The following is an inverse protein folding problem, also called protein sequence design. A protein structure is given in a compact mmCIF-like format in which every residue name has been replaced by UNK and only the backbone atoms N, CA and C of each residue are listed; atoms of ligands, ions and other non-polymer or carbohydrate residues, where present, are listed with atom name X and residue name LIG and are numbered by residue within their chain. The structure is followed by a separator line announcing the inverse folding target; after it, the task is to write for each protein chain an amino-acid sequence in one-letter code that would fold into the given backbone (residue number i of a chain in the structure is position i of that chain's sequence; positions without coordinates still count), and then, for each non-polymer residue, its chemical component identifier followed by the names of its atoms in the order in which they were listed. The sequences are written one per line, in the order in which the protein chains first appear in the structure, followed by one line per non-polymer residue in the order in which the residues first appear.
data_IF_734838607672
#
_entry.id   IF_734838607672
#
_cell.length_a   1.000
_cell.length_b   1.000
_cell.length_c   1.000
_cell.angle_alpha   90.00
_cell.angle_beta   90.00
_cell.angle_gamma   90.00
#
_symmetry.space_group_name_H-M   'P 1'
#
loop_
_entity.id
_entity.type
_entity.pdbx_description
1 polymer ?
#
# COMPACT_ATOMS: atom_id res chain seq x y z
N UNK A 1 -10.68 -24.77 -23.16
CA UNK A 1 -11.07 -23.70 -23.63
C UNK A 1 -10.39 -22.62 -24.11
N UNK A 2 -8.99 -22.39 -24.14
CA UNK A 2 -7.91 -21.35 -24.03
C UNK A 2 -8.85 -19.94 -24.09
N UNK A 3 -8.51 -18.97 -22.76
CA UNK A 3 -8.34 -17.77 -22.56
C UNK A 3 -7.80 -17.11 -23.45
N UNK A 4 -8.45 -15.88 -24.70
CA UNK A 4 -7.69 -14.87 -25.40
C UNK A 4 -6.47 -14.28 -24.29
N UNK A 5 -5.46 -14.40 -24.57
CA UNK A 5 -4.60 -13.21 -24.54
C UNK A 5 -4.76 -12.13 -25.32
N UNK A 6 -4.70 -11.11 -24.67
CA UNK A 6 -5.17 -9.82 -25.37
C UNK A 6 -3.95 -9.81 -26.19
N UNK A 7 -3.86 -9.56 -27.44
CA UNK A 7 -2.76 -9.36 -28.66
C UNK A 7 -1.58 -8.12 -28.40
N UNK A 8 -0.81 -7.79 -28.66
CA UNK A 8 0.31 -7.02 -28.14
C UNK A 8 -0.89 -5.60 -28.99
N UNK A 9 -1.11 -5.81 -30.50
CA UNK A 9 -1.47 -5.27 -31.24
C UNK A 9 -2.90 -4.47 -31.03
N UNK A 10 -3.37 -5.22 -29.87
CA UNK A 10 -5.05 -4.63 -29.82
C UNK A 10 -4.64 -3.64 -28.82
N UNK A 11 -3.65 -3.65 -27.54
CA UNK A 11 -3.34 -2.76 -26.72
C UNK A 11 -2.65 -1.51 -27.53
N UNK A 12 -1.89 -1.61 -28.28
CA UNK A 12 -1.05 -0.98 -28.94
C UNK A 12 -2.29 0.19 -29.84
N UNK A 13 -3.17 -0.38 -30.53
CA UNK A 13 -4.63 0.43 -31.07
C UNK A 13 -5.28 0.88 -29.83
N UNK A 14 -5.56 0.76 -29.17
CA UNK A 14 -5.93 0.78 -27.82
C UNK A 14 -4.98 2.73 -27.15
N UNK A 15 -4.23 2.19 -27.14
CA UNK A 15 -3.69 3.15 -26.39
C UNK A 15 -3.41 4.40 -27.36
N UNK A 16 -3.30 4.05 -28.78
CA UNK A 16 -3.21 5.39 -29.67
C UNK A 16 -4.68 6.22 -30.02
N UNK A 17 -5.33 5.49 -30.10
CA UNK A 17 -7.00 5.97 -30.39
C UNK A 17 -7.46 6.52 -28.87
N UNK A 18 -6.57 5.94 -27.61
CA UNK A 18 -6.60 6.74 -26.22
C UNK A 18 -5.80 8.15 -26.27
N UNK A 19 -4.45 8.34 -26.79
CA UNK A 19 -3.59 9.78 -27.15
C UNK A 19 -4.51 10.53 -27.71
N UNK A 20 -5.05 9.92 -29.16
CA UNK A 20 -6.08 10.89 -29.50
C UNK A 20 -6.86 11.43 -29.15
N UNK A 21 -7.75 10.99 -28.48
CA UNK A 21 -8.35 11.24 -27.94
C UNK A 21 -8.50 12.51 -26.99
N UNK A 22 -7.56 12.26 -25.98
CA UNK A 22 -7.04 13.14 -25.23
C UNK A 22 -6.05 14.30 -25.52
N UNK A 23 -5.45 14.24 -26.55
CA UNK A 23 -5.25 15.14 -27.85
C UNK A 23 -6.22 16.30 -28.31
N UNK A 24 -6.93 15.60 -28.67
CA UNK A 24 -8.54 16.26 -29.18
C UNK A 24 -9.03 17.12 -28.08
N UNK A 25 -9.26 16.41 -27.09
CA UNK A 25 -9.38 17.02 -26.12
C UNK A 25 -8.98 18.10 -25.42
N UNK A 26 -7.57 18.07 -24.87
CA UNK A 26 -6.88 19.09 -24.45
C UNK A 26 -5.86 18.76 -25.24
N UNK A 27 -5.30 19.80 -26.01
CA UNK A 27 -4.11 20.06 -27.13
C UNK A 27 -2.47 19.95 -26.90
N UNK A 28 -2.86 21.10 -25.70
CA UNK A 28 -1.74 21.17 -24.59
C UNK A 28 -1.20 20.28 -23.41
N UNK A 29 -2.21 19.04 -23.05
CA UNK A 29 -2.27 17.95 -22.01
C UNK A 29 -0.70 17.26 -22.35
N UNK A 30 -0.37 16.99 -22.98
CA UNK A 30 0.74 16.28 -23.09
C UNK A 30 2.15 17.25 -22.78
N UNK A 31 2.08 18.36 -23.39
CA UNK A 31 2.75 19.36 -23.13
C UNK A 31 2.69 19.69 -21.45
N UNK A 32 1.99 19.99 -21.11
CA UNK A 32 2.31 20.28 -20.03
C UNK A 32 2.37 18.95 -18.96
N UNK A 33 2.44 17.71 -19.31
CA UNK A 33 2.41 16.44 -18.57
C UNK A 33 3.88 16.79 -18.67
N UNK A 34 4.69 16.86 -20.11
CA UNK A 34 6.23 17.05 -19.67
C UNK A 34 6.77 17.64 -19.46
N UNK A 35 6.02 18.95 -18.98
CA UNK A 35 6.41 20.28 -18.19
C UNK A 35 6.51 19.61 -16.51
N UNK A 36 5.57 18.76 -16.44
CA UNK A 36 5.28 18.69 -14.71
C UNK A 36 6.42 17.18 -14.70
N UNK A 37 7.60 17.53 -14.45
CA UNK A 37 9.04 16.84 -14.14
C UNK A 37 9.32 17.10 -12.48
N UNK A 38 8.25 17.47 -11.35
CA UNK A 38 8.49 17.45 -10.63
C UNK A 38 7.60 16.90 -9.45
N UNK A 39 6.92 15.13 -9.06
CA UNK A 39 6.38 14.74 -8.21
C UNK A 39 6.47 14.96 -7.30
N UNK A 40 5.45 15.65 -6.42
CA UNK A 40 5.61 16.01 -4.89
C UNK A 40 5.01 14.92 -4.22
N UNK A 41 4.84 14.04 -4.41
CA UNK A 41 4.55 12.45 -3.51
C UNK A 41 4.91 11.42 -4.74
N UNK A 42 5.48 10.63 -3.93
CA UNK A 42 6.05 9.08 -4.20
C UNK A 42 4.54 7.88 -3.55
N UNK A 43 3.82 7.43 -4.52
CA UNK A 43 2.55 6.34 -3.80
C UNK A 43 3.08 5.26 -3.88
N UNK A 44 3.28 4.24 -2.91
CA UNK A 44 3.89 2.77 -3.03
C UNK A 44 2.52 2.14 -2.58
N UNK A 45 1.94 1.05 -3.62
CA UNK A 45 0.54 0.56 -3.03
C UNK A 45 1.00 -1.09 -3.17
N UNK A 46 -0.47 -1.45 -3.16
CA UNK A 46 -0.17 -3.26 -3.77
C UNK A 46 -0.39 -3.02 -4.76
N UNK A 47 0.17 -4.15 -5.90
CA UNK A 47 -0.24 -4.19 -7.34
C UNK A 47 -1.41 -4.91 -7.20
N UNK A 48 -1.92 -5.87 -6.54
CA UNK A 48 -3.33 -6.09 -6.41
C UNK A 48 -4.19 -5.83 -5.65
N UNK A 49 -5.62 -5.45 -5.81
CA UNK A 49 -6.51 -4.85 -4.94
C UNK A 49 -7.56 -6.50 -4.72
N UNK A 50 -7.47 -7.16 -5.10
CA UNK A 50 -8.40 -8.24 -5.31
C UNK A 50 -8.16 -9.75 -4.72
N UNK A 51 -6.34 -9.75 -4.69
CA UNK A 51 -6.10 -10.75 -3.71
C UNK A 51 -7.20 -11.10 -2.55
N UNK A 52 -8.11 -12.48 -2.78
CA UNK A 52 -9.39 -12.43 -1.54
C UNK A 52 -8.41 -12.53 -0.23
N UNK A 53 -8.54 -11.85 1.07
CA UNK A 53 -7.67 -11.82 1.98
C UNK A 53 -7.21 -12.67 2.83
N UNK A 54 -8.36 -14.13 1.98
CA UNK A 54 -7.98 -15.14 3.03
C UNK A 54 -6.79 -16.52 2.41
N UNK A 55 -5.90 -15.69 1.34
CA UNK A 55 -4.95 -16.51 0.66
C UNK A 55 -3.63 -16.01 1.30
N UNK A 56 -3.96 -14.44 1.27
CA UNK A 56 -2.85 -13.34 2.04
C UNK A 56 -2.83 -13.78 3.49
N UNK A 57 -3.15 -13.93 4.24
CA UNK A 57 -3.69 -14.48 5.91
C UNK A 57 -3.31 -15.58 6.08
N UNK A 58 -3.52 -16.84 5.07
CA UNK A 58 -3.21 -18.36 4.90
C UNK A 58 -4.27 -18.83 6.03
N UNK A 59 -5.61 -18.11 6.05
CA UNK A 59 -6.47 -18.64 7.00
C UNK A 59 -7.23 -19.92 6.33
N UNK A 60 -7.32 -20.15 4.87
CA UNK A 60 -7.62 -21.34 4.15
C UNK A 60 -6.34 -21.78 3.66
N UNK A 61 -5.92 -23.27 4.02
CA UNK A 61 -4.65 -23.92 3.42
C UNK A 61 -3.49 -23.72 2.83
N UNK A 62 -2.41 -23.98 3.46
CA UNK A 62 -1.42 -24.71 2.44
C UNK A 62 -1.18 -24.82 1.37
N UNK A 63 -1.78 -23.93 0.57
CA UNK A 63 -1.33 -24.30 -0.96
C UNK A 63 0.14 -23.53 -1.25
N UNK A 64 0.85 -24.48 -1.72
CA UNK A 64 2.10 -23.49 -1.58
C UNK A 64 2.27 -22.94 -3.15
N UNK A 65 1.70 -21.28 -3.26
CA UNK A 65 1.66 -20.22 -4.43
C UNK A 65 2.85 -20.08 -4.98
N UNK A 66 4.45 -21.12 -5.04
CA UNK A 66 5.90 -20.87 -5.42
C UNK A 66 6.82 -19.52 -5.22
N UNK A 67 7.31 -19.21 -6.12
CA UNK A 67 8.05 -18.21 -5.93
C UNK A 67 7.02 -16.55 -4.79
N UNK A 68 6.17 -16.38 -5.25
CA UNK A 68 5.08 -15.69 -4.30
C UNK A 68 5.41 -16.06 -3.35
N UNK A 69 5.50 -17.28 -2.22
CA UNK A 69 5.58 -17.28 -0.95
C UNK A 69 6.90 -16.85 -0.46
N UNK A 70 7.98 -16.42 -1.02
CA UNK A 70 8.97 -15.82 -0.73
C UNK A 70 8.48 -14.34 -0.30
N UNK A 71 7.85 -13.60 -1.38
CA UNK A 71 7.46 -12.07 -1.02
C UNK A 71 6.48 -12.55 0.13
N UNK A 72 5.60 -13.26 0.02
CA UNK A 72 4.11 -13.20 0.90
C UNK A 72 4.61 -13.22 3.02
N UNK A 73 6.25 -14.01 2.67
CA UNK A 73 7.02 -14.35 4.05
C UNK A 73 7.22 -12.87 4.90
N UNK A 74 7.32 -11.82 3.74
CA UNK A 74 7.49 -10.44 4.85
C UNK A 74 5.68 -10.07 5.74
N UNK A 75 4.58 -10.17 4.92
CA UNK A 75 3.43 -9.95 5.30
C UNK A 75 3.09 -10.93 6.56
N UNK A 76 3.75 -12.43 6.46
CA UNK A 76 3.53 -13.44 7.51
C UNK A 76 4.68 -13.10 8.60
N UNK A 77 5.45 -12.60 8.61
CA UNK A 77 6.88 -12.08 9.61
C UNK A 77 5.81 -10.92 10.02
N UNK A 78 5.18 -9.98 9.87
CA UNK A 78 3.89 -8.64 10.48
C UNK A 78 2.96 -9.57 11.28
N UNK A 79 2.46 -10.71 10.40
CA UNK A 79 1.62 -11.75 11.44
C UNK A 79 1.52 -11.91 12.64
N UNK A 80 3.18 -12.77 12.26
CA UNK A 80 3.80 -13.56 13.90
C UNK A 80 4.12 -12.42 14.64
N UNK A 81 4.83 -10.97 14.30
CA UNK A 81 4.88 -9.78 15.27
C UNK A 81 4.14 -9.44 15.97
N UNK A 82 2.99 -9.71 15.35
CA UNK A 82 1.82 -8.60 15.46
C UNK A 82 0.52 -9.77 16.25
N UNK A 83 0.69 -11.03 16.31
CA UNK A 83 -0.04 -12.40 16.25
C UNK A 83 -1.49 -11.74 17.81
N UNK A 84 -0.67 -10.82 18.85
CA UNK A 84 -1.17 -10.77 20.12
C UNK A 84 -2.32 -9.50 19.89
N UNK A 85 -2.39 -8.88 19.18
CA UNK A 85 -3.02 -7.45 18.14
C UNK A 85 -3.93 -8.62 17.39
N UNK A 86 -3.60 -8.74 16.13
CA UNK A 86 -4.30 -9.73 15.02
C UNK A 86 -5.37 -10.45 15.53
N UNK A 87 -4.60 -11.77 16.96
CA UNK A 87 -5.80 -12.13 17.24
C UNK A 87 -7.10 -11.78 18.37
N UNK A 88 -6.79 -10.44 18.45
CA UNK A 88 -7.81 -9.92 19.77
C UNK A 88 -9.18 -9.42 18.77
N UNK A 89 -9.20 -9.40 17.64
CA UNK A 89 -10.00 -9.44 16.22
C UNK A 89 -10.98 -9.55 16.65
N UNK A 90 -12.69 -9.50 16.77
CA UNK A 90 -13.41 -10.81 16.65
C UNK A 90 -14.03 -11.52 15.63
N UNK A 91 -13.67 -11.16 14.48
CA UNK A 91 -13.68 -12.00 12.80
C UNK A 91 -12.53 -12.52 12.31
N UNK A 92 -12.47 -12.95 11.05
CA UNK A 92 -11.72 -13.09 10.36
C UNK A 92 -11.17 -12.17 9.44
N UNK A 93 -12.50 -11.35 9.24
CA UNK A 93 -12.60 -9.91 8.09
C UNK A 93 -11.96 -8.91 9.10
N UNK A 94 -11.72 -8.81 10.24
CA UNK A 94 -10.95 -8.29 11.21
C UNK A 94 -10.10 -8.38 11.22
N UNK A 95 -9.27 -9.91 11.46
CA UNK A 95 -7.90 -10.02 11.81
C UNK A 95 -7.11 -9.08 10.14
N UNK A 96 -7.65 -9.70 8.84
CA UNK A 96 -7.57 -9.31 7.69
C UNK A 96 -7.25 -7.90 7.69
N UNK A 97 -7.77 -7.14 8.33
CA UNK A 97 -7.85 -5.74 7.99
C UNK A 97 -6.82 -5.00 9.24
N UNK A 98 -7.00 -5.71 10.24
CA UNK A 98 -5.84 -5.57 11.30
C UNK A 98 -4.13 -6.21 10.55
N UNK A 99 -4.31 -6.97 10.10
CA UNK A 99 -2.73 -7.54 9.46
C UNK A 99 -2.97 -6.45 8.15
N UNK A 100 -3.30 -6.26 7.65
CA UNK A 100 -3.59 -4.56 6.18
C UNK A 100 -2.75 -3.74 7.41
N UNK A 101 -3.70 -3.21 8.11
CA UNK A 101 -3.49 -1.86 8.63
C UNK A 101 -1.88 -1.92 9.60
N UNK A 102 -1.07 -2.70 10.38
CA UNK A 102 -0.15 -3.21 11.08
C UNK A 102 0.99 -3.45 9.47
N UNK A 103 0.70 -3.89 8.39
CA UNK A 103 1.53 -4.09 7.23
C UNK A 103 1.58 -2.63 6.98
N UNK A 104 0.71 -1.79 6.74
CA UNK A 104 1.22 -0.51 6.31
C UNK A 104 2.06 0.27 7.26
N UNK A 105 1.98 0.61 8.55
CA UNK A 105 2.57 0.65 9.68
C UNK A 105 4.43 0.21 9.84
N UNK A 106 4.38 -1.13 9.43
CA UNK A 106 5.71 -1.42 9.34
C UNK A 106 6.33 -1.11 7.79
N UNK A 107 5.63 -1.46 6.64
CA UNK A 107 6.55 -0.82 5.77
C UNK A 107 6.87 0.66 5.90
N UNK A 108 6.08 1.62 6.10
CA UNK A 108 6.15 2.88 6.68
C UNK A 108 7.61 2.89 7.33
N UNK A 109 7.37 2.27 8.08
CA UNK A 109 8.69 2.05 9.51
C UNK A 109 10.29 1.85 8.68
N UNK A 110 10.21 0.79 7.73
CA UNK A 110 10.99 0.32 6.79
C UNK A 110 11.40 1.38 5.94
N UNK A 111 10.31 1.94 5.26
CA UNK A 111 10.59 3.26 4.25
C UNK A 111 11.38 4.39 5.08
N UNK A 112 11.26 4.80 6.43
CA UNK A 112 12.04 5.70 6.99
C UNK A 112 13.38 4.88 7.44
N UNK A 113 12.78 3.39 7.75
CA UNK A 113 14.63 3.36 8.18
C UNK A 113 15.88 3.27 6.71
N UNK A 114 15.47 3.17 6.00
CA UNK A 114 16.20 3.38 4.68
C UNK A 114 17.86 4.25 4.53
N UNK A 115 18.46 4.08 3.91
CA UNK A 115 19.87 4.86 3.72
C UNK A 115 19.13 6.17 3.23
N UNK A 116 18.16 5.91 1.88
CA UNK A 116 17.88 6.77 0.98
C UNK A 116 16.97 8.12 2.01
N UNK A 117 15.94 7.77 2.55
CA UNK A 117 15.37 8.43 3.74
C UNK A 117 16.14 9.06 4.69
N UNK A 118 17.00 7.92 5.33
CA UNK A 118 17.93 8.81 6.38
C UNK A 118 18.66 9.55 6.18
N UNK A 119 19.63 9.65 4.91
CA UNK A 119 20.51 10.62 3.95
C UNK A 119 19.53 11.61 3.82
N UNK A 120 18.44 11.90 3.51
CA UNK A 120 17.37 12.90 2.99
C UNK A 120 17.27 13.71 4.16
N UNK A 121 17.12 12.83 5.94
CA UNK A 121 16.65 13.91 6.89
C UNK A 121 18.10 14.31 7.33
N UNK A 122 19.12 13.46 7.40
CA UNK A 122 19.98 14.45 7.72
C UNK A 122 20.55 15.43 6.85
N UNK A 123 20.22 15.60 5.55
CA UNK A 123 20.87 16.67 4.89
C UNK A 123 19.72 17.78 5.03
N UNK A 124 18.80 17.37 6.19
CA UNK A 124 17.81 18.84 6.48
C UNK A 124 17.01 18.74 5.41
N UNK A 125 16.68 17.62 4.18
CA UNK A 125 15.37 17.69 2.66
C UNK A 125 13.99 17.82 3.52
N UNK A 126 13.00 18.67 3.24
CA UNK A 126 11.79 18.56 3.41
C UNK A 126 11.30 17.17 3.07
N UNK A 127 10.82 16.20 3.98
CA UNK A 127 10.23 14.61 3.61
C UNK A 127 9.60 13.92 4.59
N UNK A 128 8.35 13.66 3.96
CA UNK A 128 7.40 13.37 5.40
C UNK A 128 6.96 12.27 4.96
N UNK A 129 6.92 10.91 5.23
CA UNK A 129 6.12 9.41 5.05
C UNK A 129 4.79 9.22 5.95
N UNK A 130 3.88 9.01 4.63
CA UNK A 130 2.73 8.85 5.28
C UNK A 130 2.17 7.38 5.19
N UNK A 131 1.16 6.78 5.98
CA UNK A 131 0.60 5.33 6.41
C UNK A 131 -0.80 5.45 5.95
N UNK A 132 -1.29 5.27 4.94
CA UNK A 132 -2.45 5.21 4.63
C UNK A 132 -3.49 3.80 4.55
N UNK A 133 -4.77 3.12 4.85
CA UNK A 133 -4.95 2.30 4.17
C UNK A 133 -6.53 2.91 3.43
N UNK A 134 -6.83 2.19 2.52
CA UNK A 134 -8.13 2.64 1.39
C UNK A 134 -8.96 1.41 1.84
N UNK A 135 -10.14 1.86 1.85
CA UNK A 135 -11.28 0.82 2.08
C UNK A 135 -12.33 0.65 0.99
N UNK A 136 -12.03 -0.40 0.01
CA UNK A 136 -13.21 -0.76 -0.87
C UNK A 136 -14.65 -0.82 -1.06
N UNK A 137 -14.82 -1.05 0.82
CA UNK A 137 -16.50 -0.73 0.79
C UNK A 137 -17.02 0.63 0.51
N UNK A 138 -16.04 1.66 0.76
CA UNK A 138 -16.70 3.28 1.13
C UNK A 138 -15.76 4.17 -0.07
N UNK A 139 -14.97 3.44 -0.15
CA UNK A 139 -13.92 4.45 -1.15
C UNK A 139 -13.14 5.55 -0.02
N UNK A 140 -13.12 4.99 0.98
CA UNK A 140 -12.52 6.53 1.76
C UNK A 140 -10.84 5.85 2.08
N UNK A 141 -9.89 6.40 2.01
CA UNK A 141 -8.43 7.24 2.78
C UNK A 141 -8.87 7.30 4.41
N UNK A 142 -7.98 6.59 5.16
CA UNK A 142 -7.95 6.70 6.33
C UNK A 142 -6.88 6.46 6.95
N UNK A 143 -6.11 7.58 7.72
CA UNK A 143 -5.07 8.08 8.37
C UNK A 143 -4.61 6.40 9.21
N UNK A 144 -3.15 6.30 9.20
CA UNK A 144 -3.04 5.27 10.22
C UNK A 144 -1.81 5.86 11.44
N UNK A 145 -1.61 7.49 11.38
CA UNK A 145 -1.25 8.22 12.43
C UNK A 145 0.62 7.72 12.81
N UNK A 146 0.91 6.78 11.38
CA UNK A 146 2.49 6.37 11.78
C UNK A 146 2.97 7.70 11.09
N UNK A 147 2.71 9.09 10.91
CA UNK A 147 3.71 10.20 10.41
C UNK A 147 4.78 10.06 10.54
N UNK A 148 6.10 10.22 9.30
CA UNK A 148 7.35 10.46 10.08
C UNK A 148 7.99 11.70 9.33
N UNK A 149 8.65 12.34 9.43
CA UNK A 149 9.23 13.47 8.85
C UNK A 149 11.10 14.10 9.55
N UNK A 150 11.29 12.79 10.59
CA UNK A 150 12.48 13.09 11.27
C UNK A 150 12.60 11.19 11.78
N UNK A 151 14.05 11.41 11.55
CA UNK A 151 14.69 9.96 12.58
C UNK A 151 14.51 9.63 13.95
N UNK A 152 14.12 10.48 14.48
CA UNK A 152 13.93 10.83 15.83
C UNK A 152 12.02 10.72 16.21
N UNK A 153 11.32 10.74 15.34
CA UNK A 153 10.08 10.82 16.17
C UNK A 153 9.75 9.08 15.29
N UNK A 154 10.71 8.40 14.38
CA UNK A 154 9.79 7.39 13.70
C UNK A 154 9.34 5.97 14.57
N UNK A 155 10.23 5.55 15.73
CA UNK A 155 10.49 4.82 16.80
C UNK A 155 8.56 5.09 18.11
N UNK A 156 8.35 6.65 18.11
CA UNK A 156 7.25 6.94 18.89
C UNK A 156 6.08 7.02 17.84
N UNK A 157 6.02 7.33 16.79
CA UNK A 157 5.00 7.30 15.49
C UNK A 157 4.87 5.82 15.55
N UNK A 158 5.74 5.22 14.93
CA UNK A 158 5.30 3.72 15.16
C UNK A 158 4.09 3.10 16.10
N UNK A 159 5.13 3.53 17.73
CA UNK A 159 4.36 2.78 18.64
C UNK A 159 3.24 2.99 18.90
N UNK A 160 2.63 4.33 18.94
CA UNK A 160 1.35 5.19 18.75
C UNK A 160 0.52 4.32 17.71
N UNK A 161 1.02 4.41 16.65
CA UNK A 161 0.07 3.72 15.55
C UNK A 161 -0.03 2.75 15.79
N UNK A 162 0.67 1.44 16.43
CA UNK A 162 0.37 0.48 16.32
C UNK A 162 -0.28 0.19 17.47
N UNK A 163 -0.63 1.41 18.41
CA UNK A 163 -1.20 1.02 19.81
C UNK A 163 -3.38 2.11 19.67
N UNK A 164 -2.97 2.82 18.69
CA UNK A 164 -4.45 3.05 18.26
C UNK A 164 -5.36 1.91 17.17
N UNK A 165 -3.80 1.84 16.70
CA UNK A 165 -4.76 0.55 15.23
C UNK A 165 -5.37 -0.76 16.40
N UNK A 166 -4.94 -1.55 17.53
CA UNK A 166 -5.00 -2.30 18.55
C UNK A 166 -6.34 -1.65 19.75
N UNK A 167 -6.64 -0.19 19.34
CA UNK A 167 -7.56 0.32 20.34
C UNK A 167 -9.34 0.85 19.51
N UNK A 168 -9.39 0.64 18.09
CA UNK A 168 -9.75 0.96 17.30
C UNK A 168 -10.45 -0.46 16.85
N UNK A 169 -11.63 -0.42 16.74
CA UNK A 169 -12.62 -1.80 16.29
C UNK A 169 -11.91 -1.90 14.46
N UNK A 170 -12.15 -2.36 13.94
CA UNK A 170 -11.87 -2.64 12.82
C UNK A 170 -12.55 -1.12 11.93
N UNK A 171 -11.22 -0.79 11.01
CA UNK A 171 -11.43 0.31 10.53
C UNK A 171 -13.70 0.21 9.57
N UNK A 172 -14.10 -0.55 9.10
CA UNK A 172 -15.45 -0.51 9.40
C UNK A 172 -15.96 -0.28 10.33
N UNK A 173 -16.54 1.28 10.62
CA UNK A 173 -17.19 1.82 11.13
C UNK A 173 -18.42 2.40 10.17
N UNK A 174 -19.79 1.95 11.10
CA UNK A 174 -20.80 2.13 10.28
C UNK A 174 -20.51 3.94 9.57
#
# INVERSE_FOLDING_TARGET
MSTPHAQPAQSLANNREWARRISERDPAFFQSLVAQQSPKYLWIGCSDSRVPANEIVGLMLRASLGLIDNWLRHVQNVRERHEHLISRASGDDDRIDRLCELNVIDQVRHVCNTTIVQDAWRRQQPLAIHGWIYDVHDGLLRDLACLSSGSDEVADAYSRAVELTAAIGPARSD
#
